data_IF_970096391772
#
_entry.id   IF_970096391772
#
_cell.length_a   1.000
_cell.length_b   1.000
_cell.length_c   1.000
_cell.angle_alpha   90.00
_cell.angle_beta   90.00
_cell.angle_gamma   90.00
#
_symmetry.space_group_name_H-M   'P 1'
#
loop_
_entity.id
_entity.type
_entity.pdbx_description
1 polymer ?
#
# COMPACT_ATOMS: atom_id res chain seq x y z
N UNK A 1 -14.01 53.08 -4.79
CA UNK A 1 -14.39 51.39 -4.26
C UNK A 1 -14.71 50.24 -5.17
N UNK A 2 -14.11 50.33 -6.43
CA UNK A 2 -14.47 49.45 -7.72
C UNK A 2 -13.28 48.97 -8.02
N UNK A 3 -12.31 48.83 -7.62
CA UNK A 3 -10.64 48.43 -8.02
C UNK A 3 -9.75 47.37 -7.30
N UNK A 4 -10.38 47.39 -6.20
CA UNK A 4 -10.16 46.03 -5.07
C UNK A 4 -9.87 44.93 -5.68
N UNK A 5 -11.14 44.48 -6.05
CA UNK A 5 -12.04 43.32 -6.38
C UNK A 5 -11.11 42.68 -7.38
N UNK A 6 -10.29 42.61 -8.23
CA UNK A 6 -9.33 42.49 -9.47
C UNK A 6 -8.62 42.07 -9.46
N UNK A 7 -7.64 42.03 -8.40
CA UNK A 7 -6.07 41.14 -8.19
C UNK A 7 -6.28 39.98 -6.90
N UNK A 8 -7.35 39.66 -6.42
CA UNK A 8 -7.73 38.57 -5.71
C UNK A 8 -8.35 37.09 -6.90
N UNK A 9 -8.45 37.32 -8.01
CA UNK A 9 -8.99 36.27 -8.43
C UNK A 9 -7.45 35.75 -9.81
N UNK A 10 -6.24 35.89 -9.47
CA UNK A 10 -5.40 35.85 -10.53
C UNK A 10 -4.16 34.91 -9.63
N UNK A 11 -4.46 34.96 -8.12
CA UNK A 11 -3.57 34.65 -7.19
C UNK A 11 -3.87 32.91 -6.56
N UNK A 12 -4.43 32.25 -7.31
CA UNK A 12 -5.02 30.77 -6.87
C UNK A 12 -4.27 29.74 -7.60
N UNK A 13 -3.82 30.21 -8.78
CA UNK A 13 -3.05 29.29 -10.18
C UNK A 13 -1.52 29.33 -9.83
N UNK A 14 -0.95 29.85 -8.64
CA UNK A 14 0.88 29.11 -9.12
C UNK A 14 1.07 29.22 -7.62
N UNK A 15 0.99 28.53 -6.51
CA UNK A 15 1.85 27.91 -5.10
C UNK A 15 1.75 26.71 -4.98
N UNK A 16 3.06 25.92 -6.01
CA UNK A 16 3.77 25.42 -4.87
C UNK A 16 3.29 23.77 -4.43
N UNK A 17 4.62 22.70 -5.07
CA UNK A 17 5.33 22.81 -4.67
C UNK A 17 6.30 21.36 -5.42
N UNK A 18 6.84 21.52 -6.57
CA UNK A 18 7.72 20.17 -6.61
C UNK A 18 8.54 19.70 -5.68
N UNK A 19 8.00 18.23 -4.94
CA UNK A 19 8.99 17.60 -4.19
C UNK A 19 8.38 16.09 -3.96
N UNK A 20 8.80 15.02 -4.20
CA UNK A 20 8.98 13.49 -3.86
C UNK A 20 7.92 12.91 -3.41
N UNK A 21 7.30 11.39 -3.80
CA UNK A 21 8.22 10.51 -4.26
C UNK A 21 7.38 10.56 -5.56
N UNK A 22 8.57 9.88 -6.23
CA UNK A 22 8.28 9.48 -7.63
C UNK A 22 6.46 8.81 -7.69
N UNK A 23 5.78 10.62 -8.91
CA UNK A 23 4.86 9.20 -9.75
C UNK A 23 5.94 9.04 -10.47
N UNK A 24 6.17 7.65 -10.12
CA UNK A 24 6.19 6.57 -11.36
C UNK A 24 5.60 6.75 -12.16
N UNK A 25 5.41 6.82 -13.45
CA UNK A 25 5.08 6.74 -14.87
C UNK A 25 3.83 5.46 -14.91
N UNK A 26 3.31 4.91 -13.98
CA UNK A 26 2.52 3.87 -14.13
C UNK A 26 1.41 3.83 -14.93
N UNK A 27 1.03 2.32 -15.54
CA UNK A 27 0.23 2.62 -16.70
C UNK A 27 -1.62 2.89 -16.15
N UNK A 28 -2.32 2.66 -16.49
CA UNK A 28 -3.44 3.23 -15.68
C UNK A 28 -4.09 1.27 -14.90
N UNK A 29 -3.81 0.80 -15.99
CA UNK A 29 -3.63 -0.31 -15.33
C UNK A 29 -3.02 -1.06 -13.95
N UNK A 30 -1.86 -0.63 -14.00
CA UNK A 30 -0.85 -0.52 -13.16
C UNK A 30 -1.42 0.34 -11.74
N UNK A 31 -2.18 1.28 -11.68
CA UNK A 31 -2.61 2.47 -10.63
C UNK A 31 -4.18 1.77 -10.58
N UNK A 32 -4.85 0.80 -10.89
CA UNK A 32 -5.79 0.15 -10.96
C UNK A 32 -5.36 -0.67 -10.09
N UNK A 33 -4.58 -1.61 -10.14
CA UNK A 33 -3.95 -2.38 -9.28
C UNK A 33 -3.36 -1.96 -7.81
N UNK A 34 -2.83 -1.24 -8.05
CA UNK A 34 -2.43 -0.12 -6.12
C UNK A 34 -3.53 0.19 -5.81
N UNK A 35 -4.57 0.56 -6.37
CA UNK A 35 -5.90 1.00 -5.65
C UNK A 35 -6.42 -0.29 -5.66
N UNK A 36 -6.29 -1.15 -6.12
CA UNK A 36 -6.49 -3.13 -4.92
C UNK A 36 -6.01 -3.72 -4.09
N UNK A 37 -4.93 -3.08 -3.90
CA UNK A 37 -4.02 -3.33 -2.78
C UNK A 37 -3.75 -2.25 -1.64
N UNK A 38 -4.00 -1.10 -1.96
CA UNK A 38 -4.00 -0.01 -0.99
C UNK A 38 -5.17 0.56 -0.31
N UNK A 39 -6.16 1.26 -1.25
CA UNK A 39 -6.98 2.07 -1.05
C UNK A 39 -8.78 1.37 -1.33
N UNK A 40 -8.91 0.23 -1.92
CA UNK A 40 -9.96 -0.04 -1.78
C UNK A 40 -9.96 -0.96 0.09
N UNK A 41 -8.91 -1.45 0.51
CA UNK A 41 -8.93 -2.05 1.83
C UNK A 41 -9.60 -0.50 3.02
N UNK A 42 -9.32 0.53 2.77
CA UNK A 42 -9.43 1.86 3.32
C UNK A 42 -10.76 2.35 2.94
N UNK A 43 -11.45 2.02 1.70
CA UNK A 43 -12.58 2.50 1.74
C UNK A 43 -13.29 1.65 2.37
N UNK A 44 -13.42 -0.01 2.28
CA UNK A 44 -14.07 -0.97 2.64
C UNK A 44 -14.25 -0.44 4.60
N UNK A 45 -12.95 -0.57 4.88
CA UNK A 45 -12.57 -0.50 6.21
C UNK A 45 -13.12 0.58 7.54
N UNK A 46 -12.73 1.74 6.73
CA UNK A 46 -13.01 3.27 7.23
C UNK A 46 -14.36 3.79 7.01
N UNK A 47 -14.59 3.86 5.45
CA UNK A 47 -15.61 4.33 4.90
C UNK A 47 -16.81 3.99 5.19
N UNK A 48 -16.83 2.15 5.42
CA UNK A 48 -18.01 1.37 5.52
C UNK A 48 -18.53 1.33 4.15
N UNK A 49 -17.71 1.51 2.86
CA UNK A 49 -17.91 1.34 1.58
C UNK A 49 -18.24 -0.42 0.90
N UNK A 50 -18.71 -0.63 0.72
CA UNK A 50 -19.39 -2.33 0.12
C UNK A 50 -18.13 -2.59 -0.77
N UNK A 51 -17.63 -3.92 -0.44
CA UNK A 51 -16.47 -4.53 -2.03
C UNK A 51 -16.89 -3.93 -3.12
N UNK A 52 -18.42 -4.65 -4.02
CA UNK A 52 -18.74 -3.90 -4.98
C UNK A 52 -18.71 -2.53 -5.39
N UNK A 53 -19.04 -1.83 -4.74
CA UNK A 53 -18.44 -0.58 -4.64
C UNK A 53 -17.46 -0.03 -4.52
N UNK A 54 -16.76 -0.39 -3.78
CA UNK A 54 -15.32 -0.11 -4.03
C UNK A 54 -14.46 -0.27 -5.11
N UNK A 55 -15.35 -1.76 -5.42
CA UNK A 55 -14.32 -1.63 -7.10
C UNK A 55 -14.58 -1.14 -8.50
N UNK A 56 -16.01 -0.97 -8.31
CA UNK A 56 -16.72 0.17 -9.50
C UNK A 56 -15.71 1.72 -9.22
N UNK A 57 -15.81 2.20 -7.70
CA UNK A 57 -14.75 3.19 -7.60
C UNK A 57 -13.13 3.32 -8.27
N UNK A 58 -12.54 1.94 -8.13
CA UNK A 58 -11.37 1.71 -9.07
C UNK A 58 -11.22 1.96 -10.90
N UNK A 59 -12.55 1.12 -10.98
CA UNK A 59 -13.06 1.17 -12.45
C UNK A 59 -13.20 2.56 -12.77
N UNK A 60 -14.08 3.52 -12.23
CA UNK A 60 -14.17 4.66 -12.61
C UNK A 60 -12.60 5.61 -12.50
N UNK A 61 -11.90 5.64 -11.83
CA UNK A 61 -10.85 5.98 -11.92
C UNK A 61 -9.68 5.30 -12.68
N UNK A 62 -9.54 3.90 -12.98
CA UNK A 62 -9.20 3.80 -14.14
C UNK A 62 -9.65 3.92 -15.49
N UNK A 63 -10.66 4.50 -15.67
CA UNK A 63 -11.18 4.72 -16.74
C UNK A 63 -10.79 6.63 -16.90
N UNK A 64 -11.11 7.10 -16.05
CA UNK A 64 -10.95 8.61 -15.67
C UNK A 64 -9.13 8.84 -15.96
N UNK A 65 -8.40 8.38 -15.51
CA UNK A 65 -6.65 7.93 -16.00
C UNK A 65 -6.97 8.31 -17.53
N UNK A 66 -7.17 7.00 -17.87
CA UNK A 66 -7.54 7.16 -19.62
C UNK A 66 -8.04 8.17 -20.58
N UNK A 67 -9.36 8.56 -19.91
CA UNK A 67 -9.65 10.03 -20.90
C UNK A 67 -9.21 11.01 -20.28
N UNK A 68 -8.31 11.04 -19.69
CA UNK A 68 -7.19 12.07 -18.78
C UNK A 68 -6.01 12.18 -19.32
N UNK A 69 -5.30 11.11 -19.92
CA UNK A 69 -4.21 10.80 -20.96
C UNK A 69 -5.03 11.05 -22.22
N UNK A 70 -5.83 10.45 -22.98
CA UNK A 70 -6.56 11.25 -24.24
C UNK A 70 -6.72 12.64 -24.39
N UNK A 71 -7.35 13.21 -23.11
CA UNK A 71 -7.75 14.52 -22.78
C UNK A 71 -5.84 15.48 -23.19
N UNK A 72 -4.89 15.19 -22.76
CA UNK A 72 -3.40 15.49 -21.95
C UNK A 72 -2.84 15.51 -23.53
N UNK A 73 -3.45 14.18 -24.44
CA UNK A 73 -2.66 14.03 -25.56
C UNK A 73 -3.56 14.73 -26.90
N UNK A 74 -4.44 15.35 -26.65
CA UNK A 74 -5.63 16.12 -27.75
C UNK A 74 -6.08 15.01 -28.22
N UNK A 75 -6.03 13.46 -28.29
CA UNK A 75 -7.09 12.51 -28.96
C UNK A 75 -8.46 12.44 -28.23
N UNK A 76 -9.14 12.72 -27.23
CA UNK A 76 -10.19 12.82 -26.75
C UNK A 76 -11.11 13.48 -27.68
N UNK A 77 -12.67 12.59 -27.91
CA UNK A 77 -13.47 12.72 -28.86
C UNK A 77 -14.85 13.82 -27.67
N UNK A 78 -14.47 13.51 -26.92
CA UNK A 78 -15.95 14.05 -25.66
C UNK A 78 -15.23 14.56 -24.73
N UNK A 79 -14.08 14.80 -24.10
CA UNK A 79 -13.81 15.82 -22.97
C UNK A 79 -12.83 16.99 -23.63
N UNK A 80 -13.04 17.90 -23.46
CA UNK A 80 -11.83 18.86 -24.35
C UNK A 80 -10.64 19.22 -23.21
N UNK A 81 -11.39 19.21 -21.91
CA UNK A 81 -10.36 19.96 -20.32
C UNK A 81 -10.49 18.52 -19.66
N UNK A 82 -9.72 18.45 -18.73
CA UNK A 82 -9.57 17.77 -17.21
C UNK A 82 -11.00 18.27 -16.38
N UNK A 83 -11.53 20.10 -16.39
CA UNK A 83 -12.26 19.85 -15.87
C UNK A 83 -13.52 19.83 -15.90
N UNK A 84 -14.27 19.27 -17.50
CA UNK A 84 -14.87 18.89 -17.94
C UNK A 84 -14.83 17.25 -17.10
N UNK A 85 -14.03 16.33 -17.65
CA UNK A 85 -13.89 14.95 -17.07
C UNK A 85 -13.96 14.98 -15.79
N UNK A 86 -13.31 15.85 -14.88
CA UNK A 86 -13.52 15.63 -13.36
C UNK A 86 -14.93 16.02 -13.17
N UNK A 87 -16.11 16.41 -13.87
CA UNK A 87 -17.12 16.73 -13.49
C UNK A 87 -18.05 15.41 -13.78
N UNK A 88 -18.04 14.77 -14.91
CA UNK A 88 -18.29 13.46 -15.17
C UNK A 88 -17.85 12.01 -14.52
N UNK A 89 -16.62 12.24 -13.75
CA UNK A 89 -15.96 11.41 -12.32
C UNK A 89 -16.96 11.69 -11.30
N UNK A 90 -17.77 12.77 -10.74
CA UNK A 90 -18.01 13.16 -9.88
C UNK A 90 -19.76 12.67 -10.32
N UNK A 91 -20.02 12.88 -11.28
CA UNK A 91 -21.35 12.37 -11.74
C UNK A 91 -21.50 10.81 -11.26
N UNK A 92 -20.65 10.34 -11.81
CA UNK A 92 -19.99 8.72 -12.11
C UNK A 92 -20.21 7.94 -10.42
N UNK A 93 -19.79 8.90 -9.84
CA UNK A 93 -19.62 8.95 -8.22
C UNK A 93 -20.57 8.70 -7.49
N UNK A 94 -21.69 9.69 -8.17
CA UNK A 94 -23.00 9.76 -7.26
C UNK A 94 -23.64 8.97 -7.98
N UNK A 95 -23.95 8.51 -9.04
CA UNK A 95 -24.76 7.11 -9.55
C UNK A 95 -24.24 5.75 -8.47
N UNK A 96 -23.24 5.92 -7.75
CA UNK A 96 -22.86 4.80 -7.23
C UNK A 96 -24.02 4.60 -5.31
N UNK A 97 -24.83 4.96 -5.87
CA UNK A 97 -25.69 5.77 -4.19
C UNK A 97 -24.82 5.38 -2.88
N UNK A 98 -23.94 5.72 -2.98
CA UNK A 98 -23.14 6.10 -1.61
C UNK A 98 -23.91 7.30 -0.61
N UNK A 99 -23.91 7.03 0.22
CA UNK A 99 -24.42 8.29 1.11
C UNK A 99 -23.85 9.49 0.85
N UNK A 100 -24.32 11.15 1.49
CA UNK A 100 -23.35 11.90 1.38
C UNK A 100 -22.04 12.14 2.57
N UNK A 101 -22.48 11.39 3.36
CA UNK A 101 -21.24 11.26 3.79
C UNK A 101 -19.74 10.59 3.50
N UNK A 102 -20.43 9.25 2.62
CA UNK A 102 -19.16 8.75 2.06
C UNK A 102 -19.08 9.30 0.91
N UNK A 103 -19.48 10.12 -0.23
CA UNK A 103 -19.55 10.93 -0.90
C UNK A 103 -18.58 11.93 -0.23
N UNK A 104 -18.28 12.61 0.68
CA UNK A 104 -17.62 13.66 1.11
C UNK A 104 -16.31 12.81 1.87
N UNK A 105 -16.28 11.51 2.34
CA UNK A 105 -14.98 10.98 2.61
C UNK A 105 -14.15 10.72 1.80
N UNK A 106 -14.99 9.85 0.93
CA UNK A 106 -13.92 9.63 -0.57
C UNK A 106 -13.54 10.75 -1.57
N UNK A 107 -14.07 11.83 -1.02
CA UNK A 107 -13.53 13.41 -1.54
C UNK A 107 -12.47 13.75 -1.10
N UNK A 108 -12.81 13.92 0.41
CA UNK A 108 -10.99 14.12 1.01
C UNK A 108 -10.15 12.85 1.48
N UNK A 109 -10.57 11.73 1.14
CA UNK A 109 -9.72 10.63 1.05
C UNK A 109 -8.84 11.12 -0.19
N UNK A 110 -9.19 11.08 -1.35
CA UNK A 110 -8.82 11.53 -2.73
C UNK A 110 -8.06 12.46 -2.90
N UNK A 111 -8.16 13.45 -2.04
CA UNK A 111 -7.47 15.01 -2.10
C UNK A 111 -6.06 14.77 -1.22
N UNK A 112 -6.47 13.78 -0.02
CA UNK A 112 -5.86 13.52 0.95
C UNK A 112 -4.75 12.81 0.27
N UNK A 113 -4.82 11.96 -0.68
CA UNK A 113 -4.25 11.00 -1.10
C UNK A 113 -3.07 11.40 -2.17
N UNK A 114 -3.56 12.91 -2.89
CA UNK A 114 -2.56 13.36 -4.12
C UNK A 114 -1.84 14.50 -3.07
N UNK A 115 -2.14 14.83 -1.95
CA UNK A 115 -1.86 16.22 -1.25
C UNK A 115 -0.05 15.16 -0.80
N UNK A 116 -0.69 14.16 -0.06
CA UNK A 116 -0.17 13.48 1.44
C UNK A 116 -0.26 12.06 0.99
N UNK A 117 0.66 11.36 -0.07
CA UNK A 117 0.66 9.66 -0.02
C UNK A 117 0.86 9.19 0.54
N UNK A 118 -0.23 8.48 1.13
CA UNK A 118 -0.06 7.50 2.88
C UNK A 118 0.70 6.68 2.47
N UNK A 119 1.70 5.63 3.09
CA UNK A 119 2.39 4.46 3.24
C UNK A 119 1.10 3.30 3.19
N UNK A 120 1.55 2.60 2.00
CA UNK A 120 0.65 1.27 1.82
C UNK A 120 1.78 0.39 2.46
N UNK A 121 1.08 -0.28 3.66
CA UNK A 121 2.05 -1.51 4.06
C UNK A 121 2.14 -2.45 3.35
N UNK A 122 0.82 -2.96 2.61
CA UNK A 122 0.75 -4.05 1.75
C UNK A 122 1.85 -4.41 0.41
N UNK A 123 2.20 -2.74 -0.17
CA UNK A 123 3.16 -2.75 -0.75
C UNK A 123 4.79 -2.25 -0.41
N UNK A 124 4.39 -2.06 0.64
CA UNK A 124 5.94 -1.87 1.58
C UNK A 124 7.11 -3.28 1.45
N UNK A 125 7.73 -3.16 0.92
CA UNK A 125 9.21 -4.10 1.18
C UNK A 125 10.22 -3.84 2.36
N UNK A 126 10.24 -4.83 3.19
CA UNK A 126 11.17 -4.43 4.05
C UNK A 126 11.85 -5.33 4.34
N UNK A 127 13.27 -5.01 3.95
CA UNK A 127 14.50 -6.66 4.46
C UNK A 127 15.57 -6.00 5.01
N UNK A 128 16.20 -7.16 5.84
CA UNK A 128 17.44 -6.97 6.45
C UNK A 128 18.74 -7.06 5.70
N UNK A 129 19.53 -6.80 5.81
CA UNK A 129 20.75 -7.03 4.29
C UNK A 129 21.49 -7.78 5.62
N UNK A 130 21.42 -8.05 6.36
CA UNK A 130 22.23 -9.13 7.37
C UNK A 130 21.70 -10.50 7.13
N UNK A 131 20.61 -10.54 6.61
CA UNK A 131 20.46 -12.02 5.95
C UNK A 131 21.19 -12.50 4.61
N UNK A 132 21.68 -11.28 3.85
CA UNK A 132 22.13 -11.60 2.72
C UNK A 132 23.31 -12.76 3.02
N UNK A 133 23.85 -12.56 3.70
CA UNK A 133 25.15 -13.05 3.71
C UNK A 133 24.39 -15.14 3.79
N UNK A 134 23.72 -15.51 4.77
CA UNK A 134 23.45 -16.15 5.19
C UNK A 134 22.59 -17.10 4.12
N UNK A 135 22.54 -18.65 4.05
CA UNK A 135 21.63 -19.32 3.69
C UNK A 135 20.39 -19.61 4.79
N UNK A 136 19.55 -19.84 3.96
CA UNK A 136 17.91 -19.68 4.34
C UNK A 136 18.08 -21.08 5.29
N UNK A 137 18.39 -21.81 5.48
CA UNK A 137 18.80 -23.10 6.31
C UNK A 137 19.69 -22.99 7.58
N UNK A 138 20.98 -21.81 7.29
CA UNK A 138 21.66 -21.80 8.45
C UNK A 138 21.53 -20.81 8.98
N UNK A 139 20.65 -19.52 8.73
CA UNK A 139 19.82 -18.42 9.04
C UNK A 139 18.69 -19.56 9.97
N UNK A 140 17.70 -20.04 10.11
CA UNK A 140 16.95 -20.88 10.61
C UNK A 140 17.95 -21.52 11.76
N UNK A 141 18.49 -22.30 11.30
CA UNK A 141 19.56 -22.80 12.13
C UNK A 141 20.28 -22.29 13.44
N UNK A 142 20.52 -21.26 13.09
CA UNK A 142 21.13 -20.29 14.01
C UNK A 142 20.41 -19.46 15.29
N UNK A 143 19.24 -19.29 14.67
CA UNK A 143 18.11 -18.70 14.61
C UNK A 143 17.05 -19.30 16.12
N UNK A 144 16.57 -20.77 15.77
CA UNK A 144 15.99 -21.88 16.18
C UNK A 144 16.70 -21.89 17.16
N UNK A 145 18.28 -21.96 17.17
CA UNK A 145 18.92 -22.64 18.83
C UNK A 145 19.23 -21.36 19.51
N UNK A 146 19.00 -20.23 19.32
CA UNK A 146 18.98 -19.03 20.18
C UNK A 146 17.96 -18.61 20.76
N UNK A 147 16.90 -18.76 19.88
CA UNK A 147 15.73 -17.77 20.51
C UNK A 147 13.97 -18.49 20.11
N UNK A 148 14.36 -20.20 19.90
CA UNK A 148 12.92 -21.12 19.71
C UNK A 148 12.33 -21.33 21.17
N UNK A 149 13.00 -21.06 22.43
CA UNK A 149 13.07 -21.72 23.52
C UNK A 149 11.85 -20.58 24.25
N UNK A 150 12.53 -19.39 24.23
CA UNK A 150 12.08 -17.75 24.58
C UNK A 150 11.13 -17.55 23.83
N UNK A 151 10.78 -18.01 22.70
CA UNK A 151 9.27 -17.55 21.47
C UNK A 151 8.14 -18.94 22.40
N UNK A 152 8.65 -20.21 22.37
CA UNK A 152 7.72 -20.99 22.59
C UNK A 152 6.97 -20.08 24.45
N UNK A 153 8.25 -20.15 25.49
CA UNK A 153 7.52 -19.27 27.03
C UNK A 153 6.51 -18.05 26.67
N UNK A 154 6.93 -17.09 25.61
CA UNK A 154 7.09 -16.02 25.27
C UNK A 154 5.21 -16.36 24.56
N UNK A 155 5.01 -16.82 23.81
CA UNK A 155 3.86 -17.09 23.38
C UNK A 155 3.10 -18.43 23.59
N UNK A 156 3.70 -19.17 24.65
CA UNK A 156 2.46 -20.11 24.92
C UNK A 156 2.35 -21.58 24.02
N UNK A 157 3.01 -20.95 23.02
CA UNK A 157 2.75 -22.28 21.56
C UNK A 157 3.88 -23.70 21.74
N UNK A 158 3.59 -24.57 20.89
CA UNK A 158 4.06 -25.72 21.00
C UNK A 158 5.72 -25.72 19.80
N UNK A 159 6.72 -26.46 20.33
CA UNK A 159 7.48 -26.57 19.32
C UNK A 159 7.07 -26.21 18.04
N UNK A 160 6.43 -27.30 17.44
CA UNK A 160 5.93 -27.06 16.06
C UNK A 160 5.83 -25.98 15.32
N UNK A 161 4.67 -25.27 16.37
CA UNK A 161 4.36 -24.02 15.81
C UNK A 161 5.79 -22.76 16.12
N UNK A 162 6.16 -22.81 16.86
CA UNK A 162 7.04 -22.05 16.75
C UNK A 162 8.49 -22.30 15.77
N UNK A 163 8.40 -23.11 15.30
CA UNK A 163 9.42 -23.59 14.45
C UNK A 163 8.57 -23.43 12.79
N UNK A 164 7.47 -23.59 12.66
CA UNK A 164 6.52 -22.80 11.61
C UNK A 164 6.78 -21.21 11.41
N UNK A 165 6.81 -20.62 12.90
CA UNK A 165 6.64 -19.42 12.74
C UNK A 165 8.31 -18.88 12.36
N UNK A 166 9.09 -19.37 12.60
CA UNK A 166 10.47 -18.88 12.43
C UNK A 166 10.75 -19.13 11.18
N UNK A 167 10.19 -20.69 10.26
CA UNK A 167 10.04 -20.72 8.65
C UNK A 167 9.65 -19.69 7.63
N UNK A 168 8.57 -19.08 8.45
CA UNK A 168 7.51 -18.03 7.65
C UNK A 168 8.58 -16.79 7.61
N UNK A 169 8.76 -16.14 8.70
CA UNK A 169 8.96 -15.04 9.06
C UNK A 169 10.78 -14.97 8.02
N UNK A 170 11.93 -15.94 8.32
CA UNK A 170 12.73 -16.10 7.64
C UNK A 170 12.80 -16.48 6.05
N UNK A 171 11.65 -17.37 5.74
CA UNK A 171 11.08 -16.91 4.41
C UNK A 171 11.02 -15.69 4.00
N UNK A 172 10.40 -14.79 4.38
CA UNK A 172 10.11 -13.62 4.24
C UNK A 172 10.98 -12.96 3.99
N UNK A 173 12.34 -12.73 4.77
CA UNK A 173 13.41 -12.28 5.03
C UNK A 173 14.14 -12.43 3.59
N UNK A 174 14.19 -13.46 3.36
CA UNK A 174 14.70 -14.16 1.84
C UNK A 174 14.12 -13.60 0.83
N UNK A 175 12.53 -13.96 0.68
CA UNK A 175 11.81 -12.75 -0.19
C UNK A 175 12.06 -11.88 -0.38
N UNK A 176 12.29 -11.03 0.30
CA UNK A 176 12.14 -9.63 0.51
C UNK A 176 13.82 -9.09 -0.36
N UNK A 177 14.74 -9.64 0.04
CA UNK A 177 16.33 -9.27 -0.66
C UNK A 177 16.22 -10.06 -1.76
N UNK A 178 15.70 -11.15 -2.38
CA UNK A 178 15.57 -11.37 -3.74
C UNK A 178 14.95 -9.87 -4.31
N UNK A 179 13.18 -9.80 -3.74
CA UNK A 179 12.74 -8.75 -4.49
C UNK A 179 13.37 -7.09 -4.31
N UNK A 180 14.47 -6.74 -3.24
CA UNK A 180 15.16 -5.69 -3.12
C UNK A 180 15.86 -5.77 -4.67
N UNK A 181 16.26 -6.37 -4.69
CA UNK A 181 17.12 -6.44 -6.33
C UNK A 181 16.56 -5.97 -7.59
N UNK A 182 14.96 -5.86 -7.21
CA UNK A 182 14.34 -5.74 -8.46
C UNK A 182 14.24 -4.03 -8.73
N UNK A 183 14.57 -3.18 -9.44
CA UNK A 183 14.81 -1.63 -9.48
C UNK A 183 12.99 -1.10 -9.45
N UNK A 184 13.19 -0.34 -8.29
CA UNK A 184 11.99 0.72 -8.10
C UNK A 184 10.86 1.07 -8.95
N UNK A 185 11.22 1.42 -9.71
CA UNK A 185 10.73 1.87 -11.10
C UNK A 185 9.83 0.46 -11.52
N UNK A 186 10.05 -0.78 -10.96
CA UNK A 186 9.00 -1.85 -11.78
C UNK A 186 7.84 -2.08 -11.23
N UNK A 187 6.74 -2.13 -11.83
CA UNK A 187 5.88 -2.47 -10.86
C UNK A 187 5.96 -3.91 -10.48
N UNK A 188 6.12 -5.03 -11.45
CA UNK A 188 6.97 -6.12 -10.64
C UNK A 188 7.31 -6.38 -9.32
N UNK A 189 8.00 -5.23 -8.67
CA UNK A 189 8.48 -5.46 -7.17
C UNK A 189 7.24 -5.32 -6.58
N UNK A 190 6.43 -4.64 -6.92
CA UNK A 190 5.57 -4.68 -6.08
C UNK A 190 4.36 -5.96 -6.28
N UNK A 191 3.92 -6.51 -7.30
CA UNK A 191 3.58 -7.79 -7.35
C UNK A 191 4.22 -9.01 -6.25
N UNK A 192 5.32 -9.10 -6.75
CA UNK A 192 5.96 -10.12 -5.56
C UNK A 192 5.68 -9.39 -4.10
N UNK A 193 5.97 -8.24 -3.62
CA UNK A 193 5.94 -7.36 -2.61
C UNK A 193 4.88 -7.93 -1.71
N UNK A 194 3.45 -7.68 -2.23
CA UNK A 194 2.60 -8.23 -2.26
C UNK A 194 2.24 -9.84 -1.90
N UNK A 195 2.74 -10.96 -2.99
CA UNK A 195 2.27 -12.31 -2.97
C UNK A 195 3.38 -12.63 -1.95
N UNK A 196 4.19 -11.97 -1.48
CA UNK A 196 4.83 -12.63 -0.41
C UNK A 196 4.57 -12.06 0.91
N UNK A 197 3.73 -11.04 1.14
CA UNK A 197 3.19 -10.94 2.20
C UNK A 197 1.90 -11.75 2.77
N UNK A 198 1.34 -12.06 1.29
CA UNK A 198 -0.09 -13.30 1.01
C UNK A 198 0.58 -14.76 1.84
N UNK A 199 1.98 -15.11 1.07
CA UNK A 199 2.59 -16.75 1.63
C UNK A 199 2.48 -16.13 3.05
N UNK A 200 3.33 -15.28 3.74
CA UNK A 200 3.26 -14.85 4.85
C UNK A 200 2.28 -14.77 6.18
N UNK A 201 0.88 -14.26 5.23
CA UNK A 201 -0.23 -14.46 6.16
C UNK A 201 -1.00 -15.65 5.99
N UNK A 202 -0.77 -16.57 4.82
CA UNK A 202 -1.44 -18.01 5.20
C UNK A 202 -0.74 -19.03 5.31
N UNK A 203 0.79 -18.90 5.80
CA UNK A 203 1.51 -19.84 6.61
C UNK A 203 1.03 -19.30 8.14
N UNK A 204 1.07 -18.00 8.60
CA UNK A 204 0.92 -17.63 9.91
C UNK A 204 -0.61 -18.34 10.15
N UNK A 205 -1.70 -17.98 9.71
CA UNK A 205 -3.33 -18.70 9.42
C UNK A 205 -2.45 -20.04 9.80
N UNK A 206 -2.05 -21.38 8.31
CA UNK A 206 -1.69 -22.72 8.64
C UNK A 206 -1.03 -22.63 10.13
N UNK A 207 0.25 -22.33 11.34
CA UNK A 207 -0.05 -22.22 12.01
C UNK A 207 -0.70 -22.84 13.32
N UNK A 208 -1.97 -21.72 13.34
CA UNK A 208 -3.10 -22.54 14.58
C UNK A 208 -2.82 -21.33 15.44
N UNK A 209 -1.76 -20.02 14.99
CA UNK A 209 -1.86 -18.99 16.10
C UNK A 209 -3.41 -17.88 16.12
N UNK A 210 -3.67 -17.83 17.07
CA UNK A 210 -4.29 -16.28 17.34
C UNK A 210 -3.77 -15.12 16.49
N UNK A 211 -4.44 -14.32 16.43
CA UNK A 211 -4.37 -12.54 16.26
C UNK A 211 -3.30 -12.16 17.13
N UNK A 212 -3.57 -12.37 18.15
CA UNK A 212 -3.03 -11.85 19.71
C UNK A 212 -1.26 -12.53 19.79
N UNK A 213 -1.24 -13.72 19.63
CA UNK A 213 -0.04 -14.01 19.27
C UNK A 213 0.66 -14.02 17.92
N UNK A 214 0.05 -13.55 17.15
CA UNK A 214 0.76 -13.31 15.54
C UNK A 214 1.21 -11.84 16.20
N UNK A 215 0.63 -11.28 16.75
CA UNK A 215 1.10 -9.66 17.26
C UNK A 215 2.40 -9.50 17.67
N UNK A 216 2.36 -10.65 19.20
CA UNK A 216 3.49 -10.88 19.46
C UNK A 216 4.85 -11.63 19.44
N UNK A 217 4.46 -12.98 18.33
CA UNK A 217 5.47 -13.09 17.34
C UNK A 217 6.27 -11.97 16.75
N UNK A 218 5.56 -11.45 15.91
CA UNK A 218 5.86 -9.99 15.35
C UNK A 218 6.54 -8.95 16.16
N UNK A 219 6.24 -8.57 16.96
CA UNK A 219 7.11 -8.00 18.34
C UNK A 219 8.28 -8.70 19.09
N UNK A 220 8.22 -9.50 19.15
CA UNK A 220 9.37 -10.88 19.54
C UNK A 220 10.83 -10.56 18.38
N UNK A 221 10.36 -10.45 17.14
CA UNK A 221 11.28 -10.66 16.45
C UNK A 221 11.74 -9.24 15.88
N UNK A 222 11.21 -8.03 15.97
CA UNK A 222 11.48 -6.51 16.41
C UNK A 222 11.98 -6.88 17.59
N UNK A 223 12.34 -6.71 18.99
CA UNK A 223 12.36 -6.69 19.98
C UNK A 223 14.18 -6.90 19.86
N UNK A 224 14.36 -8.35 19.07
CA UNK A 224 15.34 -8.73 18.88
C UNK A 224 16.27 -8.39 17.66
N UNK A 225 16.02 -7.46 16.86
CA UNK A 225 16.57 -7.08 15.96
C UNK A 225 16.75 -7.74 14.34
N UNK A 226 15.12 -9.24 14.49
CA UNK A 226 15.21 -10.02 13.62
C UNK A 226 14.56 -9.65 12.03
N UNK A 227 13.93 -8.16 12.36
CA UNK A 227 13.24 -6.93 11.40
C UNK A 227 14.36 -6.39 10.94
N UNK A 228 14.69 -5.32 9.86
CA UNK A 228 15.02 -4.04 9.57
C UNK A 228 14.50 -3.04 10.72
N UNK A 229 15.36 -2.84 11.55
CA UNK A 229 15.31 -1.36 12.02
C UNK A 229 14.47 -0.57 11.05
N UNK A 230 13.53 -0.12 11.10
CA UNK A 230 13.01 1.21 10.47
C UNK A 230 14.05 2.12 10.43
N UNK A 231 14.86 2.40 9.38
CA UNK A 231 15.77 3.50 9.51
C UNK A 231 14.76 4.99 9.33
N UNK A 232 13.81 5.30 10.50
CA UNK A 232 13.58 6.76 10.19
C UNK A 232 14.56 7.64 10.04
N UNK A 233 14.80 7.79 8.68
CA UNK A 233 15.31 9.34 8.26
C UNK A 233 14.57 9.96 9.05
N UNK A 234 15.52 10.52 10.25
CA UNK A 234 15.53 11.85 11.21
C UNK A 234 15.64 13.35 9.56
#
# INVERSE_FOLDING_TARGET
>A
MKKVYQICSILLAFVLVAHMGMAQNRTPEEQRELFGYCDKQALMKQFNIAEDVANKIGDIDLWATKELISVENNTNEVFATKGELDKEVIKRYKALKLSDQQLKSLAEFKKNRDEHPTPCEAITLSYNKAYDTLSLARALQLMKTKYRKSLIDKLGINGRQADMIFETEFYKQKEALAISAIPETDFNRIRKTVAMYQVRENRHKASGLTDDQLAMAINFFKENQLYPEQVINK
#
